data_IF_556976922386
#
_entry.id   IF_556976922386
#
_cell.length_a   1.000
_cell.length_b   1.000
_cell.length_c   1.000
_cell.angle_alpha   90.00
_cell.angle_beta   90.00
_cell.angle_gamma   90.00
#
_symmetry.space_group_name_H-M   'P 1'
#
loop_
_entity.id
_entity.type
_entity.pdbx_description
1 polymer ?
#
# COMPACT_ATOMS: atom_id res chain seq x y z
N UNK A 1 40.97 -6.59 7.06
CA UNK A 1 39.79 -6.27 6.51
C UNK A 1 39.91 -4.51 6.71
N UNK A 2 40.23 -3.96 5.64
CA UNK A 2 40.67 -2.48 5.26
C UNK A 2 39.59 -1.13 5.86
N UNK A 3 38.78 -1.22 5.99
CA UNK A 3 37.84 -0.67 6.73
C UNK A 3 36.97 -0.65 8.09
N UNK A 4 37.86 -1.64 8.53
CA UNK A 4 37.25 -2.00 10.05
C UNK A 4 38.67 -1.07 10.86
N UNK A 5 38.14 -1.08 12.12
CA UNK A 5 38.44 -0.08 12.78
C UNK A 5 39.92 -0.69 13.23
N UNK A 6 40.24 -2.48 13.78
CA UNK A 6 41.05 -3.19 13.89
C UNK A 6 40.99 -3.72 12.17
N UNK A 7 42.53 -3.63 12.23
CA UNK A 7 42.72 -4.45 10.06
C UNK A 7 42.97 -5.94 10.40
N UNK A 8 43.35 -6.41 11.74
CA UNK A 8 43.66 -7.60 12.12
C UNK A 8 42.45 -8.17 13.02
N UNK A 9 41.56 -9.34 12.75
CA UNK A 9 41.45 -10.06 13.50
C UNK A 9 40.25 -11.16 13.17
N UNK A 10 39.47 -11.90 13.70
CA UNK A 10 39.08 -13.14 13.46
C UNK A 10 37.20 -12.70 13.26
N UNK A 11 36.86 -13.43 11.80
CA UNK A 11 35.40 -12.16 11.30
C UNK A 11 34.59 -13.43 12.05
N UNK A 12 33.59 -13.46 12.46
CA UNK A 12 32.34 -14.48 12.86
C UNK A 12 31.14 -13.36 11.97
N UNK A 13 30.45 -14.34 11.77
CA UNK A 13 28.88 -14.00 11.17
C UNK A 13 27.65 -14.19 12.51
N UNK A 14 27.15 -13.26 12.53
CA UNK A 14 26.53 -13.58 13.97
C UNK A 14 24.58 -13.20 12.75
N UNK A 15 23.90 -14.12 13.68
CA UNK A 15 22.53 -13.60 13.42
C UNK A 15 21.78 -12.61 14.75
N UNK A 16 21.10 -11.37 15.03
CA UNK A 16 21.34 -11.36 16.14
C UNK A 16 19.09 -11.10 15.79
N UNK A 17 18.74 -10.67 17.12
CA UNK A 17 17.17 -10.22 17.03
C UNK A 17 17.56 -8.53 17.37
N UNK A 18 16.36 -7.78 16.30
CA UNK A 18 16.71 -6.40 16.68
C UNK A 18 16.47 -5.49 17.06
N UNK A 19 15.75 -5.85 18.09
CA UNK A 19 14.90 -5.35 19.62
C UNK A 19 16.17 -5.60 20.57
N UNK A 20 16.75 -6.59 21.20
CA UNK A 20 17.12 -7.22 22.15
C UNK A 20 18.50 -7.66 21.88
N UNK A 21 19.18 -6.93 20.98
CA UNK A 21 20.50 -7.59 20.43
C UNK A 21 20.95 -8.81 20.82
N UNK A 22 19.90 -10.05 21.08
CA UNK A 22 20.17 -11.01 21.26
C UNK A 22 20.86 -12.19 20.25
N UNK A 23 21.97 -12.57 20.14
CA UNK A 23 22.56 -13.28 19.41
C UNK A 23 21.97 -14.53 19.31
N UNK A 24 21.28 -15.01 18.11
CA UNK A 24 20.03 -16.35 17.68
C UNK A 24 21.35 -17.36 17.56
N UNK A 25 22.37 -17.13 16.75
CA UNK A 25 23.40 -18.11 16.14
C UNK A 25 24.69 -17.43 15.51
N UNK A 26 25.70 -17.91 15.88
CA UNK A 26 27.03 -17.44 15.40
C UNK A 26 28.38 -18.55 14.29
N UNK A 27 28.62 -17.95 13.17
CA UNK A 27 29.43 -18.80 12.66
C UNK A 27 31.01 -18.10 12.55
N UNK A 28 31.73 -19.16 12.95
CA UNK A 28 33.26 -18.09 12.39
C UNK A 28 33.64 -18.85 11.47
N UNK A 29 34.48 -17.46 10.31
CA UNK A 29 34.66 -17.40 8.91
C UNK A 29 36.03 -18.31 9.29
N UNK A 30 36.16 -19.06 8.48
CA UNK A 30 37.87 -19.97 8.86
C UNK A 30 38.62 -20.03 7.82
N UNK A 31 37.68 -18.85 6.62
CA UNK A 31 39.13 -18.36 5.43
C UNK A 31 38.83 -19.63 4.44
N UNK A 32 39.19 -20.90 4.23
CA UNK A 32 38.44 -21.45 3.63
C UNK A 32 37.80 -23.23 3.68
N UNK A 33 37.50 -23.77 3.26
CA UNK A 33 35.93 -24.83 3.31
C UNK A 33 37.02 -25.61 4.28
N UNK A 34 36.28 -26.42 5.08
CA UNK A 34 36.56 -27.46 5.57
C UNK A 34 36.70 -28.52 5.48
N UNK A 35 37.73 -28.89 4.86
CA UNK A 35 38.04 -30.27 3.91
C UNK A 35 36.67 -31.48 4.75
N UNK A 36 36.32 -31.59 3.68
CA UNK A 36 35.25 -33.03 4.07
C UNK A 36 36.17 -33.87 4.23
N UNK A 37 36.72 -34.38 5.83
CA UNK A 37 37.42 -35.28 6.28
C UNK A 37 37.26 -35.23 7.54
N UNK A 38 35.95 -36.23 8.01
CA UNK A 38 35.77 -36.57 9.29
C UNK A 38 34.75 -37.31 9.00
N UNK A 39 34.55 -38.54 8.51
CA UNK A 39 34.09 -39.62 8.62
C UNK A 39 34.45 -40.88 8.41
N UNK A 40 34.84 -41.14 9.60
CA UNK A 40 35.68 -42.48 10.42
C UNK A 40 34.89 -43.66 9.72
N UNK A 41 35.44 -43.92 8.46
CA UNK A 41 34.58 -45.71 8.60
C UNK A 41 36.46 -46.26 8.52
N UNK A 42 36.55 -47.55 8.97
CA UNK A 42 37.60 -48.42 8.55
C UNK A 42 38.11 -49.00 7.53
N UNK A 43 39.16 -48.99 7.08
CA UNK A 43 39.47 -50.17 6.09
C UNK A 43 40.68 -50.20 5.05
N UNK A 44 41.83 -50.22 5.48
CA UNK A 44 43.05 -50.74 4.97
C UNK A 44 43.70 -49.69 3.83
N UNK A 45 44.74 -49.73 4.47
CA UNK A 45 46.16 -49.94 3.66
C UNK A 45 46.45 -49.89 2.42
N UNK A 46 47.18 -49.16 0.93
CA UNK A 46 48.53 -48.83 1.80
C UNK A 46 49.07 -48.51 0.31
N UNK A 47 50.31 -47.32 0.81
CA UNK A 47 51.49 -47.14 -0.36
C UNK A 47 51.05 -45.92 -1.34
N UNK A 48 51.69 -45.00 -1.02
CA UNK A 48 52.98 -44.70 -2.29
C UNK A 48 53.43 -43.26 -1.89
N UNK A 49 54.68 -43.35 -1.53
CA UNK A 49 55.51 -41.88 -0.94
C UNK A 49 55.54 -40.73 -2.45
N UNK A 50 55.53 -39.96 -1.89
CA UNK A 50 55.20 -38.54 -2.77
C UNK A 50 55.15 -37.28 -2.41
N UNK A 51 56.65 -36.93 -2.04
CA UNK A 51 56.66 -35.85 -1.70
C UNK A 51 56.24 -34.25 -2.13
N UNK A 52 55.41 -34.31 -3.01
CA UNK A 52 55.18 -32.75 -3.46
C UNK A 52 54.32 -31.85 -2.90
N UNK A 53 55.34 -30.92 -2.83
CA UNK A 53 54.41 -29.37 -1.57
C UNK A 53 53.64 -29.03 -2.80
N UNK A 54 52.56 -29.23 -2.59
CA UNK A 54 51.80 -28.65 -3.57
C UNK A 54 50.67 -27.61 -2.48
N UNK A 55 51.20 -26.45 -3.18
CA UNK A 55 50.62 -25.43 -2.11
C UNK A 55 49.39 -25.30 -2.74
N UNK A 56 48.30 -25.81 -2.18
CA UNK A 56 46.52 -25.99 -2.42
C UNK A 56 46.25 -24.98 -2.22
N UNK A 57 46.02 -24.02 -3.58
CA UNK A 57 45.15 -22.83 -3.81
C UNK A 57 44.04 -23.50 -3.73
N UNK A 58 43.60 -23.49 -2.56
CA UNK A 58 42.32 -23.93 -1.99
C UNK A 58 41.47 -22.61 -2.86
N UNK A 59 40.07 -22.58 -4.08
CA UNK A 59 39.71 -21.90 -4.36
C UNK A 59 38.81 -20.66 -3.49
N UNK A 60 38.25 -19.35 -3.24
CA UNK A 60 37.12 -19.41 -2.74
C UNK A 60 35.58 -19.83 -2.47
N UNK A 61 35.02 -20.05 -1.45
CA UNK A 61 33.65 -20.70 -1.53
C UNK A 61 32.82 -20.08 -1.89
N UNK A 62 32.16 -20.68 -3.42
CA UNK A 62 31.56 -20.04 -4.16
C UNK A 62 29.78 -20.45 -3.06
N UNK A 63 29.39 -19.25 -3.21
CA UNK A 63 28.02 -18.54 -2.67
C UNK A 63 27.80 -18.80 -1.27
N UNK A 64 29.03 -18.84 -0.31
CA UNK A 64 28.89 -18.34 0.95
C UNK A 64 28.27 -17.80 1.78
N UNK A 65 27.89 -16.37 0.61
CA UNK A 65 26.97 -15.57 1.64
C UNK A 65 25.46 -16.29 2.03
N UNK A 66 25.19 -16.74 0.83
CA UNK A 66 23.62 -17.49 0.92
C UNK A 66 23.89 -18.63 1.82
N UNK A 67 25.09 -19.35 1.71
CA UNK A 67 25.33 -20.52 2.91
C UNK A 67 24.75 -19.84 4.40
N UNK A 68 26.21 -18.81 4.27
CA UNK A 68 26.12 -18.47 5.65
C UNK A 68 24.99 -18.05 6.27
N UNK A 69 23.75 -17.19 5.70
CA UNK A 69 22.46 -17.09 6.14
C UNK A 69 21.12 -18.01 6.42
N UNK A 70 21.62 -19.02 5.05
CA UNK A 70 20.32 -20.50 5.69
C UNK A 70 20.82 -20.88 6.89
N UNK A 71 22.31 -21.12 6.96
CA UNK A 71 22.78 -21.77 8.27
C UNK A 71 22.44 -21.29 9.66
N UNK A 72 22.50 -20.06 9.13
CA UNK A 72 22.43 -18.63 10.45
C UNK A 72 20.93 -18.59 11.35
N UNK A 73 20.11 -18.70 10.11
CA UNK A 73 18.21 -18.95 10.02
C UNK A 73 17.70 -19.59 10.21
N UNK A 74 18.68 -21.27 10.43
CA UNK A 74 17.94 -22.32 10.17
C UNK A 74 17.04 -22.46 11.60
N UNK A 75 15.87 -23.32 11.20
CA UNK A 75 15.30 -22.98 12.53
C UNK A 75 13.87 -22.31 13.09
N UNK A 76 14.63 -20.82 12.36
CA UNK A 76 13.55 -19.86 12.05
C UNK A 76 12.40 -19.51 11.22
N UNK A 77 10.95 -19.48 11.68
CA UNK A 77 10.06 -19.28 10.97
C UNK A 77 9.35 -18.42 10.64
N UNK A 78 9.04 -17.64 9.83
CA UNK A 78 7.67 -16.17 9.87
C UNK A 78 8.31 -15.10 10.44
N UNK A 79 9.78 -14.69 10.22
CA UNK A 79 10.42 -14.06 10.87
C UNK A 79 10.95 -12.61 9.27
N UNK A 80 11.16 -11.53 9.66
CA UNK A 80 11.78 -10.63 8.48
C UNK A 80 13.10 -10.46 9.10
N UNK A 81 14.03 -11.00 8.01
CA UNK A 81 15.50 -10.86 8.30
C UNK A 81 15.82 -9.57 7.66
N UNK A 82 16.89 -8.82 8.10
CA UNK A 82 17.52 -7.53 7.88
C UNK A 82 19.15 -8.19 7.27
N UNK A 83 19.11 -7.79 5.98
CA UNK A 83 20.84 -8.22 5.66
C UNK A 83 21.22 -6.89 4.82
N UNK A 84 22.41 -7.15 5.08
CA UNK A 84 23.46 -6.23 4.23
C UNK A 84 24.23 -7.03 2.95
N UNK A 85 24.72 -6.08 2.33
CA UNK A 85 24.86 -6.21 0.92
C UNK A 85 25.48 -7.28 0.24
N UNK A 86 26.23 -7.57 1.05
CA UNK A 86 27.49 -9.05 1.01
C UNK A 86 26.01 -10.36 0.70
N UNK A 87 25.03 -10.36 1.67
CA UNK A 87 24.43 -11.45 1.76
C UNK A 87 23.07 -11.60 1.15
N UNK A 88 22.19 -10.34 0.34
CA UNK A 88 21.48 -9.94 -0.13
C UNK A 88 21.50 -10.73 -1.41
N UNK A 89 20.56 -11.09 -2.02
CA UNK A 89 20.35 -11.86 -3.56
C UNK A 89 18.89 -12.08 -3.68
N UNK A 90 18.22 -11.97 -4.79
CA UNK A 90 16.45 -12.13 -5.27
C UNK A 90 16.59 -14.07 -5.16
N UNK A 91 17.70 -14.75 -5.45
CA UNK A 91 17.76 -16.15 -5.27
C UNK A 91 17.28 -16.67 -3.50
N UNK A 92 18.32 -16.10 -3.25
CA UNK A 92 17.87 -16.25 -1.05
C UNK A 92 16.75 -15.61 -0.86
N UNK A 93 16.12 -14.42 -1.29
CA UNK A 93 14.84 -13.71 -0.72
C UNK A 93 13.97 -14.43 -0.86
N UNK A 94 13.88 -15.61 -2.04
CA UNK A 94 13.11 -16.43 -2.69
C UNK A 94 13.19 -17.93 -2.02
N UNK A 95 13.96 -18.44 -1.96
CA UNK A 95 14.32 -19.65 -0.65
C UNK A 95 14.27 -19.14 0.68
N UNK A 96 14.74 -18.14 1.11
CA UNK A 96 13.51 -17.94 2.49
C UNK A 96 12.17 -17.90 2.55
N UNK A 97 11.53 -17.16 1.53
CA UNK A 97 10.25 -17.23 1.71
C UNK A 97 9.31 -18.49 1.39
N UNK A 98 10.03 -19.45 0.65
CA UNK A 98 9.46 -20.43 0.28
C UNK A 98 10.05 -21.85 1.01
N UNK A 99 10.82 -21.68 2.08
CA UNK A 99 11.16 -22.91 2.44
C UNK A 99 10.99 -22.94 4.15
N UNK A 100 10.81 -21.20 4.57
CA UNK A 100 10.78 -21.06 6.18
C UNK A 100 9.77 -19.94 6.29
N UNK A 101 9.00 -19.42 5.32
CA UNK A 101 8.36 -18.38 5.21
C UNK A 101 9.05 -17.12 6.38
N UNK A 102 9.94 -16.88 5.62
CA UNK A 102 11.26 -15.65 6.28
C UNK A 102 10.97 -15.11 5.21
N UNK A 103 10.86 -13.43 5.50
CA UNK A 103 11.31 -12.02 4.70
C UNK A 103 12.14 -12.25 4.55
N UNK A 104 12.80 -11.31 3.49
CA UNK A 104 14.55 -10.66 3.14
C UNK A 104 14.03 -9.22 3.28
N UNK A 105 14.73 -8.53 3.98
CA UNK A 105 14.77 -7.03 3.73
C UNK A 105 16.42 -6.72 3.40
N UNK A 106 16.99 -6.38 2.57
CA UNK A 106 18.34 -5.47 2.89
C UNK A 106 18.88 -4.44 0.94
N UNK A 107 20.04 -4.21 0.99
CA UNK A 107 20.49 -3.48 0.15
C UNK A 107 21.22 -4.16 -0.78
N UNK A 108 20.94 -3.89 -2.28
CA UNK A 108 21.67 -5.13 -3.15
C UNK A 108 23.19 -4.14 -3.87
N UNK A 109 23.63 -5.40 -4.36
CA UNK A 109 25.40 -4.62 -4.97
C UNK A 109 24.74 -4.47 -6.42
N UNK A 110 25.03 -3.26 -7.33
CA UNK A 110 24.38 -2.86 -8.09
C UNK A 110 24.57 -3.88 -9.39
N UNK A 111 26.00 -4.62 -8.76
CA UNK A 111 26.65 -5.41 -10.34
C UNK A 111 25.87 -7.25 -10.40
N UNK A 112 24.73 -7.35 -9.38
CA UNK A 112 23.88 -8.59 -9.56
C UNK A 112 23.19 -8.41 -10.78
N UNK A 113 23.26 -9.24 -11.53
CA UNK A 113 22.59 -9.44 -13.29
C UNK A 113 21.12 -9.40 -13.01
N UNK A 114 20.37 -10.35 -11.85
CA UNK A 114 19.38 -9.97 -11.45
C UNK A 114 18.55 -8.81 -12.25
N UNK A 115 19.49 -7.62 -11.58
CA UNK A 115 18.23 -6.24 -11.52
C UNK A 115 18.36 -5.81 -12.99
N UNK A 116 16.77 -5.29 -12.96
CA UNK A 116 16.59 -4.65 -14.40
C UNK A 116 17.56 -3.44 -14.68
N UNK A 117 17.88 -3.34 -15.78
CA UNK A 117 18.69 -1.95 -16.26
C UNK A 117 17.61 -0.49 -15.81
N UNK A 118 16.18 -0.77 -16.33
CA UNK A 118 15.79 0.67 -15.82
C UNK A 118 15.85 0.88 -14.68
N UNK A 119 16.52 0.17 -13.60
CA UNK A 119 16.48 0.61 -12.16
C UNK A 119 18.11 1.16 -11.95
N UNK A 120 18.84 0.58 -13.02
CA UNK A 120 20.12 1.21 -12.75
C UNK A 120 20.17 2.43 -14.25
N UNK A 121 19.37 2.34 -14.55
CA UNK A 121 19.93 4.28 -15.65
C UNK A 121 19.60 4.96 -14.64
N UNK A 122 20.81 6.31 -14.26
CA UNK A 122 20.59 7.27 -14.13
C UNK A 122 20.56 8.82 -14.88
N UNK A 123 20.80 8.51 -15.82
CA UNK A 123 20.38 9.61 -16.56
C UNK A 123 19.20 10.28 -16.50
N UNK A 124 19.16 11.26 -16.24
CA UNK A 124 18.02 12.26 -16.55
C UNK A 124 17.23 12.06 -15.08
N UNK A 125 17.71 11.28 -14.01
CA UNK A 125 16.76 11.63 -13.02
C UNK A 125 17.29 12.07 -12.18
N UNK A 126 16.21 12.80 -11.39
CA UNK A 126 16.33 13.90 -10.57
C UNK A 126 16.30 13.62 -8.89
N UNK A 127 17.50 13.79 -8.94
CA UNK A 127 18.28 13.66 -7.04
C UNK A 127 16.82 13.58 -5.87
N UNK A 128 16.91 12.60 -5.10
CA UNK A 128 15.44 12.05 -3.89
C UNK A 128 14.53 11.33 -4.73
N UNK A 129 14.82 10.98 -5.95
CA UNK A 129 13.66 10.09 -6.67
C UNK A 129 13.77 8.94 -6.24
N UNK A 130 12.50 7.89 -6.47
CA UNK A 130 12.34 6.90 -6.30
C UNK A 130 11.97 5.66 -7.93
N UNK A 131 12.42 4.51 -7.83
CA UNK A 131 11.80 3.82 -9.16
C UNK A 131 11.80 2.41 -8.08
N UNK A 132 10.48 1.62 -9.08
CA UNK A 132 9.79 0.20 -7.84
C UNK A 132 10.21 -0.62 -9.31
N UNK A 133 10.38 -1.94 -9.18
CA UNK A 133 9.67 -2.88 -9.53
C UNK A 133 9.24 -3.69 -9.17
N UNK A 134 8.50 -4.63 -9.18
CA UNK A 134 7.78 -5.32 -8.26
C UNK A 134 7.50 -6.75 -9.04
N UNK A 135 8.11 -7.61 -8.44
CA UNK A 135 7.58 -9.00 -8.86
C UNK A 135 5.93 -9.58 -8.33
N UNK A 136 5.64 -10.63 -7.96
CA UNK A 136 4.53 -11.47 -7.47
C UNK A 136 5.14 -11.44 -5.54
N UNK A 137 6.23 -11.46 -5.41
CA UNK A 137 6.29 -11.88 -3.97
C UNK A 137 7.28 -10.98 -3.39
N UNK A 138 8.08 -10.00 -4.37
CA UNK A 138 9.30 -9.58 -4.51
C UNK A 138 9.13 -7.73 -4.57
N UNK A 139 9.62 -6.34 -3.82
CA UNK A 139 9.99 -5.69 -4.34
C UNK A 139 11.06 -5.02 -4.30
N UNK A 140 11.54 -4.03 -5.26
CA UNK A 140 12.96 -3.84 -5.66
C UNK A 140 12.70 -1.84 -5.44
N UNK A 141 13.17 -1.57 -5.19
CA UNK A 141 13.40 0.10 -5.01
C UNK A 141 15.00 0.73 -5.51
N UNK A 142 14.95 1.23 -6.05
CA UNK A 142 16.01 2.28 -6.51
C UNK A 142 15.85 3.49 -5.99
N UNK A 143 16.38 4.17 -5.05
CA UNK A 143 16.39 5.48 -4.48
C UNK A 143 17.52 6.22 -5.30
N UNK A 144 17.57 7.51 -5.57
CA UNK A 144 18.82 8.50 -5.74
C UNK A 144 19.36 9.25 -4.97
N UNK A 145 19.80 8.97 -3.95
CA UNK A 145 19.80 9.62 -2.67
C UNK A 145 21.03 11.09 -2.93
N UNK A 146 21.85 10.85 -3.71
CA UNK A 146 22.39 11.83 -4.01
C UNK A 146 23.08 11.63 -6.03
N UNK A 147 23.58 12.63 -6.59
CA UNK A 147 23.80 12.89 -8.13
C UNK A 147 24.65 11.29 -8.11
N UNK A 148 24.52 10.46 -9.34
CA UNK A 148 25.60 9.43 -9.27
C UNK A 148 25.45 8.17 -8.32
N UNK A 149 24.68 8.04 -7.11
CA UNK A 149 24.60 7.61 -6.01
C UNK A 149 23.32 6.79 -5.97
N UNK A 150 22.97 5.82 -6.35
CA UNK A 150 21.63 5.07 -6.34
C UNK A 150 21.91 4.18 -5.25
N UNK A 151 21.08 3.74 -4.10
CA UNK A 151 20.45 2.37 -3.62
C UNK A 151 19.54 1.59 -3.76
N UNK A 152 20.02 0.54 -3.74
CA UNK A 152 19.15 -0.27 -4.40
C UNK A 152 18.74 -1.09 -3.11
N UNK A 153 17.12 -1.63 -2.65
CA UNK A 153 17.00 -1.82 -1.74
C UNK A 153 15.88 -3.33 -2.41
N UNK A 154 16.18 -4.41 -1.88
CA UNK A 154 15.34 -5.54 -1.92
C UNK A 154 14.59 -6.24 -1.09
N UNK A 155 13.04 -5.74 -1.22
CA UNK A 155 12.02 -6.46 0.35
C UNK A 155 11.30 -7.69 -0.27
N UNK A 156 11.51 -9.05 0.23
CA UNK A 156 10.06 -9.71 -0.10
C UNK A 156 9.03 -9.55 1.22
N UNK A 157 7.78 -9.41 0.68
CA UNK A 157 6.49 -8.40 1.13
C UNK A 157 5.57 -10.33 1.03
N UNK A 158 5.26 -10.11 2.07
CA UNK A 158 3.95 -11.32 2.15
C UNK A 158 2.79 -10.83 1.51
N UNK A 159 2.53 -11.53 0.13
CA UNK A 159 1.16 -10.89 -0.70
C UNK A 159 -0.23 -11.09 0.08
N UNK A 160 -0.26 -11.30 0.87
CA UNK A 160 -1.81 -11.45 1.83
C UNK A 160 -1.50 -10.18 2.29
N UNK A 161 -0.46 -9.35 3.16
CA UNK A 161 -0.62 -8.24 3.77
C UNK A 161 -0.72 -6.95 2.96
N UNK A 162 0.27 -7.08 1.94
CA UNK A 162 -0.26 -6.46 0.81
C UNK A 162 -2.07 -6.13 0.08
N UNK A 163 -2.29 -6.89 0.06
CA UNK A 163 -3.56 -7.27 -1.09
C UNK A 163 -4.96 -6.91 0.08
N UNK A 164 -4.31 -7.66 1.45
CA UNK A 164 -5.39 -7.15 3.15
C UNK A 164 -5.21 -5.58 3.06
N UNK A 165 -3.91 -4.65 2.94
CA UNK A 165 -3.86 -3.43 3.33
C UNK A 165 -4.57 -2.58 2.38
N UNK A 166 -4.25 -3.19 0.91
CA UNK A 166 -5.09 -2.53 -0.19
C UNK A 166 -6.76 -1.90 -0.18
N UNK A 167 -7.52 -2.91 0.62
CA UNK A 167 -8.55 -2.49 0.92
C UNK A 167 -9.07 -3.12 1.80
N UNK A 168 -8.45 -2.18 3.16
CA UNK A 168 -8.90 -2.95 4.79
C UNK A 168 -9.76 -1.72 5.19
N UNK A 169 -10.88 -2.34 6.27
CA UNK A 169 -11.79 -1.76 6.87
C UNK A 169 -11.38 -1.56 8.41
N UNK A 170 -9.36 -1.49 8.46
CA UNK A 170 -9.38 -0.57 9.89
C UNK A 170 -9.53 0.62 9.85
N UNK A 171 -9.85 0.85 11.04
CA UNK A 171 -9.91 2.29 12.14
C UNK A 171 -9.48 2.06 13.20
N UNK A 172 -8.91 3.30 13.56
CA UNK A 172 -7.98 4.03 14.65
C UNK A 172 -8.68 3.70 15.64
N UNK A 173 -8.45 2.61 16.60
CA UNK A 173 -9.23 2.37 17.73
C UNK A 173 -8.48 1.94 18.77
N UNK A 174 -8.99 2.71 20.17
CA UNK A 174 -8.17 2.44 21.07
C UNK A 174 -8.48 0.88 21.61
N UNK A 175 -9.33 0.00 21.22
CA UNK A 175 -10.24 -1.15 21.96
C UNK A 175 -9.39 -2.31 21.23
N UNK A 176 -8.89 -3.14 21.82
CA UNK A 176 -8.05 -4.04 21.03
C UNK A 176 -8.52 -5.35 20.55
N UNK A 177 -10.07 -5.74 20.87
CA UNK A 177 -10.84 -6.41 20.27
C UNK A 177 -11.59 -6.17 19.32
N UNK A 178 -11.59 -4.56 18.88
CA UNK A 178 -11.86 -4.16 17.19
C UNK A 178 -11.26 -4.27 16.37
N UNK A 179 -9.64 -4.00 17.06
CA UNK A 179 -8.75 -4.04 16.07
C UNK A 179 -8.28 -6.13 15.33
N UNK A 180 -8.72 -6.48 16.43
CA UNK A 180 -8.93 -8.40 15.69
C UNK A 180 -10.02 -8.59 14.61
N UNK A 181 -10.77 -7.92 15.65
CA UNK A 181 -12.04 -7.84 14.19
C UNK A 181 -12.41 -7.46 13.27
N UNK A 182 -11.58 -5.90 12.82
CA UNK A 182 -11.32 -5.99 11.59
C UNK A 182 -10.53 -6.64 10.60
N UNK A 183 -9.06 -7.18 11.37
CA UNK A 183 -8.50 -8.36 10.53
C UNK A 183 -9.57 -9.30 10.41
N UNK A 184 -10.24 -9.64 10.87
CA UNK A 184 -10.78 -11.06 10.98
C UNK A 184 -12.07 -10.55 9.27
N UNK A 185 -12.79 -9.41 9.53
CA UNK A 185 -13.08 -9.16 8.39
C UNK A 185 -12.50 -9.04 7.11
N UNK A 186 -11.20 -8.34 7.27
CA UNK A 186 -10.64 -8.71 5.80
C UNK A 186 -10.60 -9.83 5.15
N UNK A 187 -9.17 -10.16 5.91
CA UNK A 187 -9.04 -11.74 5.64
C UNK A 187 -10.17 -12.52 5.14
N UNK A 188 -11.25 -12.58 5.88
CA UNK A 188 -12.78 -13.34 5.66
C UNK A 188 -13.01 -12.36 3.86
N UNK A 189 -13.10 -11.80 4.23
CA UNK A 189 -13.22 -11.03 2.65
C UNK A 189 -13.11 -11.10 1.27
N UNK A 190 -11.29 -11.34 1.84
CA UNK A 190 -10.23 -12.06 0.99
C UNK A 190 -10.38 -13.13 0.17
N UNK A 191 -10.64 -13.96 1.32
CA UNK A 191 -10.78 -15.66 1.17
C UNK A 191 -11.85 -15.75 0.74
N UNK A 192 -13.28 -15.37 0.68
CA UNK A 192 -14.62 -15.09 -0.09
C UNK A 192 -14.40 -14.86 -1.51
N UNK A 193 -13.86 -13.78 -1.73
CA UNK A 193 -13.12 -13.70 -2.66
C UNK A 193 -12.37 -14.31 -3.96
N UNK A 194 -11.34 -15.17 -3.39
CA UNK A 194 -10.62 -15.90 -3.85
C UNK A 194 -11.39 -17.25 -4.33
N UNK A 195 -12.78 -17.75 -3.37
CA UNK A 195 -13.67 -18.98 -3.67
C UNK A 195 -14.65 -18.54 -4.64
N UNK A 196 -14.90 -17.07 -4.73
CA UNK A 196 -15.89 -16.79 -5.88
C UNK A 196 -15.10 -16.90 -7.54
N UNK A 197 -13.73 -16.66 -7.29
CA UNK A 197 -13.09 -16.17 -8.25
C UNK A 197 -12.96 -17.59 -8.93
N UNK A 198 -12.66 -18.58 -8.18
CA UNK A 198 -12.33 -20.09 -9.07
C UNK A 198 -13.84 -20.63 -9.04
N UNK A 199 -14.65 -20.11 -8.55
CA UNK A 199 -15.83 -20.53 -8.80
C UNK A 199 -16.80 -20.33 -10.20
N UNK A 200 -16.64 -18.90 -10.29
CA UNK A 200 -16.80 -17.99 -11.28
C UNK A 200 -16.00 -17.18 -12.43
N UNK A 201 -14.85 -18.29 -12.93
CA UNK A 201 -14.09 -18.16 -14.13
C UNK A 201 -14.60 -16.28 -15.04
N UNK A 202 -15.35 -17.02 -15.45
CA UNK A 202 -16.23 -15.83 -17.02
C UNK A 202 -16.46 -15.00 -15.84
N UNK A 203 -16.34 -14.37 -14.34
CA UNK A 203 -16.93 -13.48 -13.93
C UNK A 203 -15.86 -12.16 -14.36
N UNK A 204 -16.98 -11.25 -15.21
CA UNK A 204 -15.94 -9.85 -15.23
C UNK A 204 -14.48 -10.43 -16.32
N UNK A 205 -15.10 -10.86 -17.62
CA UNK A 205 -14.10 -11.05 -18.07
C UNK A 205 -13.47 -9.91 -18.80
N UNK A 206 -12.05 -10.08 -18.53
CA UNK A 206 -10.86 -8.78 -19.50
C UNK A 206 -10.93 -7.09 -18.06
N UNK A 207 -11.79 -7.21 -17.17
CA UNK A 207 -11.48 -6.15 -16.17
C UNK A 207 -10.51 -6.76 -15.12
N UNK A 208 -9.67 -5.49 -15.03
CA UNK A 208 -8.71 -5.61 -13.84
C UNK A 208 -9.23 -5.27 -12.36
N UNK A 209 -10.43 -5.03 -12.16
CA UNK A 209 -10.80 -3.80 -10.67
C UNK A 209 -11.78 -5.26 -10.50
N UNK A 210 -11.33 -6.69 -10.65
CA UNK A 210 -12.50 -7.48 -9.83
C UNK A 210 -12.45 -7.52 -8.65
N UNK A 211 -11.48 -7.42 -7.33
CA UNK A 211 -11.49 -7.44 -6.06
C UNK A 211 -12.59 -6.53 -6.19
N UNK A 212 -12.57 -5.43 -6.71
CA UNK A 212 -12.98 -4.18 -5.42
C UNK A 212 -14.66 -4.12 -6.59
N UNK A 213 -15.10 -4.82 -7.21
CA UNK A 213 -16.18 -4.75 -7.91
C UNK A 213 -17.05 -5.62 -6.51
N UNK A 214 -16.32 -6.78 -6.58
CA UNK A 214 -16.73 -7.98 -5.62
C UNK A 214 -16.66 -7.48 -4.17
N UNK A 215 -15.89 -6.78 -3.62
CA UNK A 215 -15.85 -5.90 -2.10
C UNK A 215 -17.04 -5.03 -2.14
N UNK A 216 -17.19 -4.62 -3.49
CA UNK A 216 -18.56 -3.51 -3.41
C UNK A 216 -20.14 -3.90 -3.07
N UNK A 217 -20.12 -5.47 -4.04
CA UNK A 217 -21.33 -6.40 -3.91
C UNK A 217 -21.32 -6.51 -2.75
N UNK A 218 -20.26 -7.31 -2.28
CA UNK A 218 -20.43 -8.18 -1.00
C UNK A 218 -21.08 -7.33 0.26
N UNK A 219 -20.54 -5.96 0.32
CA UNK A 219 -20.93 -4.68 1.24
C UNK A 219 -22.32 -4.36 1.12
N UNK A 220 -23.11 -3.96 0.05
CA UNK A 220 -24.07 -4.40 -0.41
C UNK A 220 -25.24 -5.30 0.03
N UNK A 221 -24.81 -6.49 -0.36
CA UNK A 221 -25.26 -7.61 0.13
C UNK A 221 -25.74 -7.92 1.92
N UNK A 222 -24.43 -7.81 2.25
CA UNK A 222 -24.38 -7.99 3.58
C UNK A 222 -25.13 -7.04 4.49
N UNK A 223 -25.26 -5.52 3.85
CA UNK A 223 -26.44 -4.37 4.28
C UNK A 223 -28.04 -4.41 4.06
N UNK A 224 -28.35 -5.03 2.93
CA UNK A 224 -29.48 -5.43 2.08
C UNK A 224 -30.71 -5.60 3.28
N UNK A 225 -30.30 -6.19 3.58
CA UNK A 225 -31.12 -6.90 4.67
C UNK A 225 -31.47 -5.93 5.92
N UNK A 226 -30.62 -5.32 6.15
CA UNK A 226 -30.54 -4.70 6.97
C UNK A 226 -31.05 -2.90 6.89
N UNK A 227 -30.99 -2.37 5.11
CA UNK A 227 -31.86 -1.54 5.31
C UNK A 227 -33.02 -1.53 4.98
N UNK A 228 -33.47 -3.00 4.47
CA UNK A 228 -35.15 -3.43 3.84
C UNK A 228 -35.84 -2.95 5.48
N UNK A 229 -35.02 -4.13 6.74
CA UNK A 229 -35.97 -3.77 8.04
C UNK A 229 -35.66 -2.19 8.42
N UNK A 230 -35.13 -1.71 7.32
CA UNK A 230 -35.44 0.01 8.47
C UNK A 230 -35.96 0.60 7.96
N UNK A 231 -36.62 0.61 6.48
CA UNK A 231 -37.93 0.83 5.77
C UNK A 231 -38.94 0.71 6.94
N UNK A 232 -39.03 -0.19 7.08
CA UNK A 232 -39.81 -0.74 8.50
C UNK A 232 -40.33 -0.31 9.59
N UNK A 233 -39.23 0.32 9.78
CA UNK A 233 -39.22 1.27 11.31
C UNK A 233 -39.92 2.45 11.07
N UNK A 234 -40.84 2.62 11.94
CA UNK A 234 -41.57 3.78 11.82
C UNK A 234 -40.42 5.31 12.07
N UNK A 235 -40.19 5.59 11.32
CA UNK A 235 -39.41 7.16 11.64
C UNK A 235 -39.73 7.63 12.62
N UNK A 236 -39.08 7.95 13.70
CA UNK A 236 -39.29 9.43 13.79
C UNK A 236 -39.40 10.40 13.21
N UNK A 237 -40.07 11.15 13.33
CA UNK A 237 -40.65 12.23 12.40
C UNK A 237 -39.67 13.23 12.05
N UNK A 238 -38.56 12.83 11.13
CA UNK A 238 -37.62 13.57 10.44
C UNK A 238 -38.35 14.14 9.46
N UNK A 239 -38.70 15.78 9.47
CA UNK A 239 -39.26 16.46 8.81
C UNK A 239 -40.09 16.02 7.35
N UNK A 240 -40.68 16.62 6.57
CA UNK A 240 -41.14 15.74 5.40
C UNK A 240 -40.15 15.79 4.56
N UNK A 241 -39.67 14.57 3.64
CA UNK A 241 -38.62 15.00 2.44
C UNK A 241 -39.63 15.50 1.78
N UNK A 242 -39.03 16.95 1.34
CA UNK A 242 -39.73 17.45 0.09
C UNK A 242 -38.92 16.98 -0.95
N UNK A 243 -39.45 16.75 -2.22
CA UNK A 243 -38.88 15.97 -3.26
C UNK A 243 -37.65 17.11 -3.59
N UNK A 244 -36.50 17.02 -3.94
CA UNK A 244 -35.09 18.08 -3.95
C UNK A 244 -36.00 19.20 -4.91
N UNK A 245 -36.40 19.94 -4.71
CA UNK A 245 -36.26 21.70 -5.47
C UNK A 245 -35.83 22.01 -6.57
N UNK A 246 -35.49 21.87 -7.63
CA UNK A 246 -34.42 22.12 -8.36
C UNK A 246 -33.96 23.50 -7.77
N UNK A 247 -32.70 23.07 -7.86
CA UNK A 247 -32.08 24.70 -7.20
C UNK A 247 -31.71 25.96 -8.43
N UNK A 248 -32.79 26.60 -8.44
CA UNK A 248 -33.11 27.55 -9.24
C UNK A 248 -32.24 28.75 -8.27
N UNK A 249 -31.63 29.43 -9.58
CA UNK A 249 -30.59 30.40 -9.00
C UNK A 249 -31.25 31.96 -8.62
N UNK A 250 -31.13 32.26 -7.69
CA UNK A 250 -31.87 33.81 -7.38
C UNK A 250 -31.42 34.75 -8.58
N UNK A 251 -31.72 35.70 -8.93
CA UNK A 251 -31.80 36.99 -9.74
C UNK A 251 -32.54 38.17 -9.32
N UNK A 252 -31.80 38.96 -10.15
CA UNK A 252 -31.39 40.71 -9.79
C UNK A 252 -33.49 41.15 -10.49
N UNK A 253 -34.10 41.54 -9.26
CA UNK A 253 -34.68 42.82 -9.77
C UNK A 253 -34.35 44.29 -10.32
N UNK A 254 -34.87 43.86 -11.95
CA UNK A 254 -34.51 45.20 -12.45
C UNK A 254 -34.44 46.69 -12.36
N UNK A 255 -35.34 46.83 -11.34
CA UNK A 255 -35.77 48.11 -10.78
C UNK A 255 -34.59 48.79 -9.41
N UNK A 256 -34.22 47.34 -9.37
CA UNK A 256 -33.11 47.75 -7.89
C UNK A 256 -31.46 48.30 -8.52
N UNK A 257 -31.08 49.26 -7.76
CA UNK A 257 -29.53 50.25 -8.17
C UNK A 257 -28.76 49.12 -7.71
N UNK A 258 -27.89 49.42 -9.02
CA UNK A 258 -26.52 48.08 -8.98
C UNK A 258 -25.50 48.21 -7.78
N UNK A 259 -25.79 49.21 -7.02
CA UNK A 259 -24.80 49.04 -5.89
C UNK A 259 -25.80 48.25 -4.92
N UNK A 260 -26.83 48.05 -4.99
CA UNK A 260 -27.38 47.25 -3.99
C UNK A 260 -27.35 45.87 -3.80
N UNK A 261 -26.68 44.73 -4.91
CA UNK A 261 -26.95 43.31 -5.33
C UNK A 261 -28.18 42.41 -4.70
N UNK A 262 -29.29 43.14 -4.49
CA UNK A 262 -30.50 42.04 -3.97
C UNK A 262 -30.74 41.17 -5.03
N UNK A 263 -30.69 39.58 -4.62
CA UNK A 263 -30.81 38.70 -5.44
C UNK A 263 -31.95 37.98 -4.86
N UNK A 264 -33.16 37.58 -5.69
CA UNK A 264 -34.23 36.83 -5.14
C UNK A 264 -35.06 36.07 -5.48
N UNK A 265 -35.49 34.80 -4.94
CA UNK A 265 -36.51 34.01 -6.13
C UNK A 265 -37.80 34.39 -6.02
N UNK A 266 -38.22 35.55 -5.00
CA UNK A 266 -39.76 35.94 -5.68
C UNK A 266 -40.00 36.78 -6.92
N UNK A 267 -41.17 36.18 -7.34
CA UNK A 267 -41.84 36.26 -8.61
C UNK A 267 -42.84 37.02 -9.00
N UNK A 268 -43.21 38.25 -9.46
CA UNK A 268 -44.39 38.78 -9.90
C UNK A 268 -45.46 38.06 -10.02
N UNK A 269 -46.94 38.20 -9.99
CA UNK A 269 -47.64 36.84 -10.29
C UNK A 269 -47.85 37.66 -11.37
N UNK A 270 -48.09 38.41 -11.59
CA UNK A 270 -48.70 38.81 -13.59
C UNK A 270 -48.08 39.16 -14.36
N UNK A 271 -46.46 39.79 -14.02
CA UNK A 271 -45.60 40.12 -15.15
C UNK A 271 -44.45 39.00 -15.12
N UNK A 272 -44.16 37.80 -14.12
CA UNK A 272 -43.44 37.14 -14.05
C UNK A 272 -41.70 37.49 -13.51
N UNK A 273 -41.86 38.90 -13.55
CA UNK A 273 -40.11 39.70 -12.98
C UNK A 273 -40.02 39.51 -11.52
N UNK A 274 -38.94 39.24 -11.36
CA UNK A 274 -38.18 39.09 -9.57
C UNK A 274 -38.07 40.18 -9.58
N UNK A 275 -38.57 40.55 -7.79
CA UNK A 275 -38.90 41.20 -7.42
C UNK A 275 -38.16 41.30 -5.81
N UNK A 276 -38.01 42.10 -5.28
CA UNK A 276 -36.85 42.37 -3.79
C UNK A 276 -37.97 42.68 -3.05
N UNK A 277 -38.32 42.01 -1.43
CA UNK A 277 -38.69 42.33 -0.50
C UNK A 277 -38.88 43.63 -0.05
N UNK A 278 -37.82 44.34 -0.50
CA UNK A 278 -37.31 45.96 -0.06
C UNK A 278 -38.19 46.87 -1.41
N UNK A 279 -38.46 46.51 -2.13
CA UNK A 279 -38.91 47.00 -3.26
C UNK A 279 -40.14 46.96 -3.62
N UNK A 280 -40.41 46.01 -3.09
CA UNK A 280 -42.36 45.10 -3.47
C UNK A 280 -42.86 45.79 -2.59
N UNK A 281 -43.92 46.86 -2.99
CA UNK A 281 -44.61 47.08 -1.84
C UNK A 281 -46.23 45.77 -2.01
N UNK A 282 -46.51 45.44 -0.30
CA UNK A 282 -47.46 44.67 -0.25
C UNK A 282 -49.05 45.51 -0.61
N UNK A 283 -49.79 44.80 -1.09
CA UNK A 283 -51.27 45.32 -0.86
C UNK A 283 -51.98 44.15 -1.17
N UNK A 284 -52.88 44.04 -0.41
CA UNK A 284 -54.16 43.45 0.07
C UNK A 284 -55.05 43.06 -1.26
N UNK A 285 -55.84 42.20 -1.40
CA UNK A 285 -56.34 41.27 -2.78
C UNK A 285 -57.37 42.10 -3.11
N UNK A 286 -57.85 43.36 -2.15
CA UNK A 286 -58.46 44.01 -2.99
C UNK A 286 -58.44 45.21 -3.47
N UNK A 287 -57.42 45.81 -2.36
CA UNK A 287 -56.58 46.69 -3.18
C UNK A 287 -56.09 46.72 -4.65
N UNK A 288 -55.53 45.39 -4.44
CA UNK A 288 -54.68 45.17 -5.65
C UNK A 288 -55.57 44.95 -6.96
N UNK A 289 -56.82 44.34 -6.65
CA UNK A 289 -57.89 44.44 -7.77
C UNK A 289 -58.80 45.40 -8.08
N UNK A 290 -58.29 46.05 -7.74
CA UNK A 290 -58.84 47.52 -7.99
C UNK A 290 -58.76 48.11 -9.24
N UNK A 291 -59.57 48.13 -9.72
CA UNK A 291 -58.93 48.94 -11.25
C UNK A 291 -58.84 50.52 -10.91
N UNK A 292 -57.64 50.97 -10.60
CA UNK A 292 -57.09 52.44 -10.60
C UNK A 292 -57.56 53.02 -12.25
N UNK A 293 -58.52 53.71 -12.32
CA UNK A 293 -58.44 55.03 -13.11
C UNK A 293 -57.03 55.38 -13.69
N UNK A 294 -56.84 55.66 -14.47
CA UNK A 294 -55.69 55.65 -15.67
C UNK A 294 -56.10 57.99 -15.78
N UNK A 295 -54.59 58.27 -15.31
CA UNK A 295 -54.43 59.93 -15.90
C UNK A 295 -53.77 60.52 -14.46
N UNK A 296 -53.04 61.00 -14.36
CA UNK A 296 -51.94 61.82 -15.48
C UNK A 296 -51.28 61.86 -14.60
N UNK A 297 -49.66 62.54 -15.57
CA UNK A 297 -48.46 62.86 -14.98
C UNK A 297 -48.95 64.68 -14.55
N UNK A 298 -47.60 65.30 -13.83
CA UNK A 298 -47.13 66.19 -12.71
C UNK A 298 -46.19 66.20 -12.73
N UNK A 299 -45.21 66.25 -13.64
CA UNK A 299 -43.53 66.87 -13.42
C UNK A 299 -43.49 68.06 -12.67
N UNK A 300 -42.70 68.31 -11.51
CA UNK A 300 -41.18 69.26 -11.31
C UNK A 300 -40.72 68.32 -10.44
#
# INVERSE_FOLDING_TARGET
>A
MPNKPARYGIKSWVACDARSSYAWKMQVYTGRKPNAAATTTSGREEKEEGRKKGKGRGGSEKNQATRVVLDVTEGLTGRSITCDNFFTSYELAQRLLLENNNTLLGTVRKNKPELPDALLALRGRRVLSSKFAFTRDTALVSYLAKKNKNVLLLSTVDNLDKVVTTYSCRRMTARWPLAVFHNILDVSSYNAFVIWRELNPDWLPGKRNKRRVFLEQLGKAVVALLIEWRTHLPRAEAAPVNPPIPASKRKRFQVCPSKKDCKTYNVCRDCEKYICRRCALLYCPVCANSPSSSLEHGSV
#
